data_IF_001649940805
#
_entry.id   IF_001649940805
#
_cell.length_a   1.000
_cell.length_b   1.000
_cell.length_c   1.000
_cell.angle_alpha   90.00
_cell.angle_beta   90.00
_cell.angle_gamma   90.00
#
_symmetry.space_group_name_H-M   'P 1'
#
loop_
_entity.id
_entity.type
_entity.pdbx_description
1 polymer ?
#
# COMPACT_ATOMS: atom_id res chain seq x y z
N UNK A 1 40.05 -6.87 31.00
CA UNK A 1 39.72 -6.72 29.77
C UNK A 1 38.42 -7.30 29.51
N UNK A 2 37.66 -8.46 30.39
CA UNK A 2 36.60 -9.34 30.63
C UNK A 2 35.45 -8.11 30.78
N UNK A 3 35.09 -6.96 31.21
CA UNK A 3 33.95 -6.37 31.74
C UNK A 3 33.68 -5.76 31.09
N UNK A 4 34.28 -5.14 29.72
CA UNK A 4 33.93 -4.46 28.41
C UNK A 4 33.04 -4.72 27.30
N UNK A 5 33.22 -6.58 27.15
CA UNK A 5 32.93 -7.40 26.44
C UNK A 5 31.36 -7.45 27.11
N UNK A 6 30.90 -8.58 28.52
CA UNK A 6 29.78 -7.70 28.86
C UNK A 6 28.92 -7.08 29.06
N UNK A 7 29.51 -5.75 29.48
CA UNK A 7 28.58 -4.71 29.27
C UNK A 7 28.09 -4.29 27.94
N UNK A 8 28.91 -4.21 26.72
CA UNK A 8 28.10 -4.04 25.58
C UNK A 8 27.41 -4.31 25.01
N UNK A 9 27.63 -5.94 26.01
CA UNK A 9 26.42 -7.24 24.90
C UNK A 9 24.80 -6.82 25.94
N UNK A 10 25.26 -6.65 27.25
CA UNK A 10 23.97 -6.33 27.84
C UNK A 10 23.61 -4.37 27.40
N UNK A 11 23.74 -4.01 26.72
CA UNK A 11 23.86 -2.63 26.27
C UNK A 11 23.09 -2.77 25.09
N UNK A 12 23.08 -3.75 23.98
CA UNK A 12 22.82 -4.26 22.67
C UNK A 12 21.41 -5.01 22.98
N UNK A 13 21.69 -5.89 24.30
CA UNK A 13 20.24 -6.56 23.87
C UNK A 13 19.21 -5.85 25.03
N UNK A 14 19.23 -4.73 25.43
CA UNK A 14 18.10 -3.78 26.54
C UNK A 14 17.75 -3.01 25.16
N UNK A 15 18.41 -2.50 23.88
CA UNK A 15 17.82 -2.01 22.62
C UNK A 15 17.51 -2.55 22.11
N UNK A 16 17.10 -4.06 21.50
CA UNK A 16 16.63 -4.91 21.27
C UNK A 16 15.37 -5.49 22.29
N UNK A 17 15.26 -5.64 23.40
CA UNK A 17 14.40 -6.54 23.92
C UNK A 17 12.75 -6.16 23.65
N UNK A 18 12.47 -4.90 22.88
CA UNK A 18 11.10 -4.13 22.72
C UNK A 18 11.34 -3.31 21.33
N UNK A 19 12.20 -3.46 20.48
CA UNK A 19 12.52 -3.00 19.44
C UNK A 19 11.24 -3.04 18.40
N UNK A 20 10.89 -2.08 17.52
CA UNK A 20 9.92 -2.10 16.48
C UNK A 20 10.35 -1.99 15.46
N UNK A 21 9.92 -2.94 14.65
CA UNK A 21 10.08 -2.64 13.15
C UNK A 21 8.95 -2.97 11.89
N UNK A 22 8.72 -1.89 11.17
CA UNK A 22 7.90 -1.74 10.25
C UNK A 22 8.18 -2.70 9.11
N UNK A 23 7.17 -3.31 8.64
CA UNK A 23 7.04 -4.34 7.45
C UNK A 23 6.52 -3.54 6.35
N UNK A 24 6.92 -2.60 5.91
CA UNK A 24 6.38 -1.93 4.69
C UNK A 24 7.58 -2.06 3.15
N UNK A 25 6.86 -2.18 2.29
CA UNK A 25 7.57 -2.54 1.57
C UNK A 25 8.85 -1.33 1.22
N UNK A 26 10.29 -1.70 1.14
CA UNK A 26 11.06 -0.82 1.09
C UNK A 26 11.71 -0.19 -0.01
N UNK A 27 10.91 -0.98 -1.26
CA UNK A 27 10.77 -0.22 -2.62
C UNK A 27 9.88 0.03 -3.00
N UNK A 28 9.69 1.91 -3.15
CA UNK A 28 8.40 2.04 -3.64
C UNK A 28 8.23 1.98 -5.33
N UNK A 29 7.43 1.81 -5.99
CA UNK A 29 6.79 1.91 -7.17
C UNK A 29 5.41 3.46 -7.23
N UNK A 30 5.47 3.66 -8.60
CA UNK A 30 4.69 4.39 -9.45
C UNK A 30 3.30 3.68 -9.38
N UNK A 31 2.12 4.57 -9.15
CA UNK A 31 0.71 3.69 -9.40
C UNK A 31 0.78 3.58 -11.12
N UNK A 32 1.05 4.83 -11.43
CA UNK A 32 1.02 4.95 -13.30
C UNK A 32 2.11 3.31 -13.71
N UNK A 33 2.88 3.29 -13.36
CA UNK A 33 3.82 1.93 -13.70
C UNK A 33 3.42 0.90 -13.77
N UNK A 34 2.12 0.52 -12.73
CA UNK A 34 1.47 -0.69 -12.66
C UNK A 34 0.12 -1.00 -13.19
N UNK A 35 -0.58 0.68 -13.90
CA UNK A 35 -1.87 0.85 -14.43
C UNK A 35 -2.02 -0.25 -15.75
N UNK A 36 -0.91 -0.11 -16.35
CA UNK A 36 -1.02 -0.75 -17.95
C UNK A 36 -1.06 -2.33 -17.49
N UNK A 37 -0.81 -3.19 -16.31
CA UNK A 37 -1.08 -4.60 -16.24
C UNK A 37 -2.79 -4.96 -16.23
N UNK A 38 -3.00 -3.97 -15.63
CA UNK A 38 -4.53 -3.80 -15.38
C UNK A 38 -5.13 -3.63 -16.64
N UNK A 39 -5.14 -2.90 -17.77
CA UNK A 39 -5.71 -2.21 -18.83
C UNK A 39 -5.62 -3.56 -19.61
N UNK A 40 -4.43 -4.56 -19.56
CA UNK A 40 -4.13 -5.74 -20.54
C UNK A 40 -5.84 -6.76 -20.61
N UNK A 41 -6.22 -6.31 -18.93
CA UNK A 41 -6.96 -7.48 -18.87
C UNK A 41 -8.47 -6.49 -18.90
N UNK A 42 -8.20 -5.38 -18.13
CA UNK A 42 -9.75 -4.69 -18.20
C UNK A 42 -9.75 -3.52 -19.62
N UNK A 43 -10.69 -3.12 -20.11
CA UNK A 43 -10.90 -1.95 -21.03
C UNK A 43 -11.10 -0.10 -19.99
N UNK A 44 -10.33 -0.21 -19.52
CA UNK A 44 -10.32 1.06 -18.35
C UNK A 44 -9.74 2.11 -19.01
N UNK A 45 -9.92 3.15 -18.24
CA UNK A 45 -9.23 4.23 -18.75
C UNK A 45 -8.52 5.41 -17.31
N UNK A 46 -7.60 5.64 -16.81
CA UNK A 46 -7.23 5.93 -15.85
C UNK A 46 -7.77 7.32 -15.71
N UNK A 47 -8.53 7.79 -14.54
CA UNK A 47 -8.62 8.86 -14.40
C UNK A 47 -8.15 9.94 -13.06
N UNK A 48 -8.44 11.15 -12.58
CA UNK A 48 -8.28 11.20 -11.57
C UNK A 48 -8.86 10.83 -10.42
N UNK A 49 -8.85 10.90 -9.38
CA UNK A 49 -9.39 10.08 -8.11
C UNK A 49 -10.27 11.29 -7.72
N UNK A 50 -10.27 12.63 -7.54
CA UNK A 50 -11.38 13.70 -7.91
C UNK A 50 -12.57 13.70 -8.67
N UNK A 51 -12.17 13.30 -9.61
CA UNK A 51 -13.10 13.25 -11.04
C UNK A 51 -13.67 11.97 -10.74
N UNK A 52 -13.45 10.88 -10.44
CA UNK A 52 -13.62 9.46 -10.38
C UNK A 52 -15.22 9.79 -9.07
N UNK A 53 -14.31 10.24 -8.05
CA UNK A 53 -15.47 10.49 -6.89
C UNK A 53 -16.55 10.92 -6.87
N UNK A 54 -16.32 12.16 -8.08
CA UNK A 54 -17.41 13.47 -8.39
C UNK A 54 -18.35 12.54 -9.22
N UNK A 55 -17.85 11.67 -10.02
CA UNK A 55 -18.78 10.77 -10.90
C UNK A 55 -19.73 9.75 -10.43
N UNK A 56 -19.31 9.17 -8.93
CA UNK A 56 -20.10 8.27 -8.25
C UNK A 56 -21.22 9.21 -7.21
N UNK A 57 -20.62 10.59 -7.46
CA UNK A 57 -21.81 11.52 -6.76
C UNK A 57 -22.75 11.84 -7.37
N UNK A 58 -22.89 11.65 -8.55
CA UNK A 58 -23.82 12.05 -9.51
C UNK A 58 -24.92 10.80 -9.21
N UNK A 59 -25.10 9.78 -8.67
CA UNK A 59 -25.59 8.91 -8.43
C UNK A 59 -26.64 9.00 -6.99
N UNK A 60 -27.63 10.49 -7.28
CA UNK A 60 -28.17 10.25 -5.99
C UNK A 60 -29.13 9.52 -5.49
N UNK A 61 -29.63 8.82 -4.77
CA UNK A 61 -30.55 7.63 -4.07
C UNK A 61 -29.96 6.36 -5.01
N UNK A 62 -29.17 5.35 -4.93
CA UNK A 62 -28.51 4.44 -5.24
C UNK A 62 -29.89 3.66 -5.37
N UNK A 63 -30.19 2.91 -6.05
CA UNK A 63 -31.14 1.51 -6.50
C UNK A 63 -29.99 0.44 -6.00
N UNK A 64 -30.62 -0.36 -5.35
CA UNK A 64 -30.06 -1.83 -5.42
C UNK A 64 -29.70 -2.38 -6.34
N UNK A 65 -29.70 -2.24 -7.73
CA UNK A 65 -29.09 -2.59 -8.74
C UNK A 65 -27.82 -1.98 -9.19
N UNK A 66 -27.79 -0.32 -8.99
CA UNK A 66 -26.81 0.72 -9.59
C UNK A 66 -25.56 0.11 -7.74
N UNK A 67 -25.99 -0.25 -6.58
CA UNK A 67 -25.40 -0.45 -5.53
C UNK A 67 -24.34 -1.90 -6.16
N UNK A 68 -25.23 -3.00 -6.47
CA UNK A 68 -24.61 -3.97 -7.04
C UNK A 68 -23.62 -4.14 -8.44
N UNK A 69 -24.14 -2.78 -9.10
CA UNK A 69 -23.15 -3.03 -10.46
C UNK A 69 -21.70 -1.67 -9.90
N UNK A 70 -22.13 -1.02 -9.40
CA UNK A 70 -21.09 0.09 -8.59
C UNK A 70 -21.36 -0.19 -6.97
N UNK A 71 -20.33 -1.29 -6.78
CA UNK A 71 -20.34 -1.70 -5.38
C UNK A 71 -19.48 -0.47 -4.69
N UNK A 72 -18.51 0.82 -5.15
CA UNK A 72 -17.97 1.54 -4.42
C UNK A 72 -18.75 2.49 -3.94
N UNK A 73 -20.49 3.00 -4.26
CA UNK A 73 -20.90 3.59 -3.80
C UNK A 73 -21.19 3.38 -2.23
N UNK A 74 -20.96 2.21 -1.80
CA UNK A 74 -21.02 2.17 0.21
C UNK A 74 -19.98 2.41 0.41
N UNK A 75 -19.03 3.07 -0.09
CA UNK A 75 -17.84 3.24 0.37
C UNK A 75 -17.64 5.07 0.11
N UNK A 76 -18.45 5.67 -0.52
CA UNK A 76 -18.36 6.87 -0.99
C UNK A 76 -17.68 7.65 -0.06
N UNK A 77 -18.08 8.17 1.08
CA UNK A 77 -17.08 9.01 2.17
C UNK A 77 -15.96 8.69 2.63
N UNK A 78 -15.26 7.20 2.53
CA UNK A 78 -14.05 6.90 2.55
C UNK A 78 -13.25 7.50 1.17
N UNK A 79 -13.92 7.63 -0.14
CA UNK A 79 -12.61 8.07 -1.13
C UNK A 79 -13.17 9.54 -1.28
N UNK A 80 -14.12 10.00 -0.63
CA UNK A 80 -14.06 11.27 -0.36
C UNK A 80 -13.31 12.17 0.39
N UNK A 81 -12.65 11.18 1.92
CA UNK A 81 -12.04 11.98 2.58
C UNK A 81 -10.23 11.42 2.10
N UNK A 82 -10.39 10.35 1.41
CA UNK A 82 -9.38 9.91 0.59
C UNK A 82 -8.45 11.02 -0.37
N UNK A 83 -9.59 11.27 -1.24
CA UNK A 83 -9.21 12.61 -2.72
C UNK A 83 -8.87 14.23 -2.04
N UNK A 84 -9.50 14.26 -0.84
CA UNK A 84 -9.45 15.95 -0.05
C UNK A 84 -7.96 15.24 0.39
N UNK A 85 -7.02 14.17 0.66
CA UNK A 85 -6.07 13.88 1.27
C UNK A 85 -5.14 13.48 0.56
N UNK A 86 -5.50 13.08 -0.92
CA UNK A 86 -4.68 12.43 -1.83
C UNK A 86 -3.02 12.44 -1.37
N UNK A 87 -2.36 14.20 -1.17
CA UNK A 87 -1.14 14.31 -0.91
C UNK A 87 -0.64 14.43 0.26
N UNK A 88 -1.57 13.84 1.52
CA UNK A 88 -0.85 13.63 3.03
C UNK A 88 -0.76 12.29 3.53
N UNK A 89 -1.31 11.36 2.72
CA UNK A 89 -1.68 10.18 2.88
C UNK A 89 -0.34 9.04 3.23
N UNK A 90 0.84 9.13 2.38
CA UNK A 90 1.96 8.80 2.28
C UNK A 90 2.68 9.17 3.40
N UNK A 91 2.55 8.77 4.96
CA UNK A 91 3.63 9.04 5.54
C UNK A 91 5.11 8.25 5.45
N UNK A 92 5.94 9.04 5.46
CA UNK A 92 7.67 8.26 5.39
C UNK A 92 7.84 7.99 6.57
N UNK A 93 7.20 6.27 6.98
CA UNK A 93 7.73 5.33 7.43
C UNK A 93 9.18 4.86 7.32
N UNK A 94 10.08 4.85 8.21
CA UNK A 94 11.19 4.14 8.66
C UNK A 94 11.58 3.11 8.36
N UNK A 95 11.98 2.07 7.40
CA UNK A 95 11.98 0.77 7.26
C UNK A 95 13.75 0.63 7.55
N UNK A 96 14.65 1.09 7.91
CA UNK A 96 15.83 0.66 7.83
C UNK A 96 16.19 -0.13 9.36
N UNK A 97 15.54 0.06 10.43
CA UNK A 97 15.59 -1.23 11.77
C UNK A 97 15.02 -2.45 10.68
N UNK A 98 14.45 -2.41 10.16
CA UNK A 98 13.54 -4.00 9.21
C UNK A 98 14.69 -4.56 8.29
N UNK A 99 15.04 -3.59 7.35
CA UNK A 99 16.70 -3.88 6.49
C UNK A 99 17.97 -4.74 7.00
N UNK A 100 18.17 -3.72 8.29
CA UNK A 100 19.19 -4.54 8.84
C UNK A 100 18.74 -5.91 9.91
N UNK A 101 17.66 -5.79 10.34
CA UNK A 101 17.05 -7.17 10.57
C UNK A 101 17.02 -8.28 10.05
N UNK A 102 16.95 -8.32 9.04
CA UNK A 102 16.23 -9.04 7.54
C UNK A 102 17.18 -9.08 6.40
N UNK A 103 18.00 -10.19 6.05
CA UNK A 103 18.24 -9.79 4.87
C UNK A 103 17.29 -10.39 3.67
N UNK A 104 15.86 -10.51 4.00
CA UNK A 104 14.56 -10.84 3.08
C UNK A 104 13.94 -9.45 2.91
N UNK A 105 13.87 -9.18 3.58
CA UNK A 105 13.39 -7.69 3.84
C UNK A 105 14.47 -6.66 2.93
N UNK A 106 15.63 -6.38 3.38
CA UNK A 106 16.67 -5.55 2.71
C UNK A 106 16.85 -6.36 1.31
N UNK A 107 16.33 -7.84 0.82
CA UNK A 107 16.48 -7.49 -0.72
C UNK A 107 14.85 -7.92 -1.85
N UNK A 108 13.66 -7.26 -0.56
CA UNK A 108 12.83 -7.02 -1.54
C UNK A 108 12.93 -6.22 -2.74
N UNK A 109 12.18 -6.19 -3.43
CA UNK A 109 12.07 -5.05 -4.87
C UNK A 109 10.85 -4.93 -4.94
N UNK A 110 10.38 -3.55 -5.64
CA UNK A 110 9.28 -2.55 -5.26
C UNK A 110 8.09 -3.94 -6.39
N UNK A 111 6.99 -3.45 -5.75
CA UNK A 111 6.23 -4.60 -6.54
C UNK A 111 5.74 -3.79 -8.16
N UNK A 112 5.71 -5.14 -9.24
CA UNK A 112 6.12 -5.04 -10.23
C UNK A 112 4.69 -5.44 -11.01
N UNK A 113 4.72 -4.80 -12.26
CA UNK A 113 3.59 -5.29 -13.19
C UNK A 113 3.03 -6.99 -12.98
N UNK A 114 4.51 -7.91 -13.14
CA UNK A 114 3.87 -9.34 -13.35
C UNK A 114 3.09 -9.57 -12.05
N UNK A 115 3.43 -9.14 -10.87
CA UNK A 115 3.06 -9.53 -9.59
C UNK A 115 1.02 -8.99 -9.71
N UNK A 116 0.91 -7.60 -10.53
CA UNK A 116 -0.39 -7.34 -10.50
C UNK A 116 -1.12 -8.14 -11.15
N UNK A 117 -0.46 -8.51 -12.82
CA UNK A 117 -1.21 -9.91 -13.42
C UNK A 117 -1.72 -11.07 -12.64
N UNK A 118 -0.42 -11.48 -12.02
CA UNK A 118 -1.00 -12.83 -11.24
C UNK A 118 -1.85 -12.76 -9.93
N UNK A 119 -1.67 -11.33 -9.32
CA UNK A 119 -3.23 -10.77 -8.40
C UNK A 119 -4.16 -11.32 -9.21
N UNK A 120 -4.55 -10.53 -10.61
CA UNK A 120 -5.59 -10.21 -11.25
C UNK A 120 -6.06 -11.76 -11.75
N UNK A 121 -5.40 -12.73 -11.91
CA UNK A 121 -5.06 -13.63 -12.37
C UNK A 121 -5.88 -14.69 -11.20
N UNK A 122 -5.53 -14.90 -9.86
CA UNK A 122 -5.56 -15.35 -8.43
C UNK A 122 -6.98 -14.92 -8.04
N UNK A 123 -7.79 -13.10 -8.30
CA UNK A 123 -8.96 -13.09 -8.09
C UNK A 123 -9.97 -13.66 -8.89
N UNK A 124 -9.35 -13.54 -10.10
CA UNK A 124 -10.86 -13.82 -11.53
C UNK A 124 -12.13 -13.47 -10.64
N UNK A 125 -12.00 -12.03 -10.56
CA UNK A 125 -13.73 -11.52 -10.52
C UNK A 125 -14.14 -11.13 -11.76
#
# INVERSE_FOLDING_TARGET
MVNKLVLGRRASLADTRNAVFHLVNPCRTTWASLVPAMQERYAVQPVPLVDWVANLETIQDPSNRDVQNKPALKLLAFFHVLADNADVLSADVSVERSKKGSRTMASLRSVSPAQVVNWLNQWNF
#
